data_IF_736687000691
#
_entry.id   IF_736687000691
#
_cell.length_a   1.000
_cell.length_b   1.000
_cell.length_c   1.000
_cell.angle_alpha   90.00
_cell.angle_beta   90.00
_cell.angle_gamma   90.00
#
_symmetry.space_group_name_H-M   'P 1'
#
loop_
_entity.id
_entity.type
_entity.pdbx_description
1 polymer ?
#
# COMPACT_ATOMS: atom_id res chain seq x y z
N UNK A 1 -18.25 -0.34 -16.92
CA UNK A 1 -17.81 -0.85 -17.21
C UNK A 1 -16.86 -1.92 -16.63
N UNK A 2 -16.77 -2.97 -15.81
CA UNK A 2 -15.61 -3.49 -15.18
C UNK A 2 -14.67 -4.63 -16.44
N UNK A 3 -13.53 -4.44 -16.01
CA UNK A 3 -12.82 -4.95 -16.85
C UNK A 3 -11.89 -6.04 -16.00
N UNK A 4 -11.37 -7.44 -16.11
CA UNK A 4 -10.28 -8.24 -15.63
C UNK A 4 -9.80 -8.93 -16.08
N UNK A 5 -8.74 -8.86 -15.62
CA UNK A 5 -6.84 -9.04 -16.09
C UNK A 5 -6.42 -9.99 -15.53
N UNK A 6 -5.55 -10.99 -16.44
CA UNK A 6 -4.40 -11.87 -14.71
C UNK A 6 -3.19 -11.61 -16.08
N UNK A 7 -2.23 -10.89 -15.46
CA UNK A 7 -0.89 -10.53 -15.68
C UNK A 7 -0.11 -12.21 -16.21
N UNK A 8 0.63 -13.02 -16.85
CA UNK A 8 1.64 -13.60 -16.65
C UNK A 8 2.27 -14.51 -15.72
N UNK A 9 2.77 -13.04 -14.94
CA UNK A 9 3.05 -13.61 -13.55
C UNK A 9 1.62 -13.71 -12.08
N UNK A 10 0.78 -13.65 -12.73
CA UNK A 10 -0.69 -14.44 -11.58
C UNK A 10 -1.26 -13.20 -10.82
N UNK A 11 -0.89 -11.66 -11.42
CA UNK A 11 -1.37 -10.69 -10.91
C UNK A 11 -2.84 -10.64 -11.22
N UNK A 12 -3.73 -10.09 -10.64
CA UNK A 12 -5.19 -10.03 -11.09
C UNK A 12 -5.30 -8.47 -11.33
N UNK A 13 -5.75 -8.17 -12.26
CA UNK A 13 -6.31 -6.30 -12.15
C UNK A 13 -7.66 -6.35 -12.73
N UNK A 14 -8.40 -5.61 -11.49
CA UNK A 14 -10.07 -5.11 -11.80
C UNK A 14 -9.93 -4.21 -12.36
N UNK A 15 -10.25 -3.28 -13.32
CA UNK A 15 -10.36 -2.07 -14.00
C UNK A 15 -11.92 -1.78 -13.97
N UNK A 16 -12.17 -0.33 -13.45
CA UNK A 16 -13.70 0.16 -13.70
C UNK A 16 -13.53 1.61 -14.26
N UNK A 17 -14.05 2.05 -15.48
CA UNK A 17 -13.57 3.12 -15.96
C UNK A 17 -15.07 3.79 -15.83
N UNK A 18 -14.93 5.18 -14.81
CA UNK A 18 -15.86 6.11 -14.71
C UNK A 18 -15.36 7.37 -15.34
N UNK A 19 -15.87 8.07 -16.71
CA UNK A 19 -15.60 8.99 -17.68
C UNK A 19 -15.79 10.12 -17.03
N UNK A 20 -16.83 10.22 -15.81
CA UNK A 20 -17.01 11.48 -15.62
C UNK A 20 -16.30 11.80 -14.27
N UNK A 21 -15.46 10.88 -13.59
CA UNK A 21 -14.47 11.61 -12.58
C UNK A 21 -13.13 12.01 -13.10
N UNK A 22 -12.42 13.13 -12.14
CA UNK A 22 -11.38 13.89 -12.64
C UNK A 22 -10.37 12.73 -11.39
N UNK A 23 -11.05 11.67 -11.11
CA UNK A 23 -9.77 11.19 -9.84
C UNK A 23 -10.29 9.51 -9.97
N UNK A 24 -8.73 8.90 -9.55
CA UNK A 24 -8.36 7.62 -9.88
C UNK A 24 -8.19 7.02 -8.45
N UNK A 25 -8.82 5.97 -8.07
CA UNK A 25 -8.53 4.79 -7.57
C UNK A 25 -7.53 4.01 -7.24
N UNK A 26 -6.35 3.73 -7.16
CA UNK A 26 -5.45 2.65 -7.15
C UNK A 26 -5.35 1.54 -5.93
N UNK A 27 -5.80 0.96 -6.03
CA UNK A 27 -5.06 -0.25 -4.60
C UNK A 27 -4.51 -1.87 -5.13
N UNK A 28 -3.42 -2.27 -4.39
CA UNK A 28 -2.57 -3.38 -4.03
C UNK A 28 -3.73 -4.35 -2.96
N UNK A 29 -3.53 -5.56 -3.22
CA UNK A 29 -4.59 -6.41 -2.15
C UNK A 29 -3.65 -7.31 -1.92
N UNK A 30 -2.72 -8.19 -1.18
CA UNK A 30 -2.43 -8.87 -0.81
C UNK A 30 -3.48 -10.17 0.22
N UNK A 31 -3.95 -11.14 -0.77
CA UNK A 31 -4.53 -12.26 0.11
C UNK A 31 -3.83 -12.69 1.27
N UNK A 32 -3.68 -11.75 2.52
CA UNK A 32 -2.87 -12.05 3.94
C UNK A 32 -3.44 -11.13 4.85
N UNK A 33 -3.34 -11.50 5.91
CA UNK A 33 -4.01 -10.86 6.88
C UNK A 33 -4.00 -11.89 8.09
N UNK A 34 -4.64 -11.38 9.11
CA UNK A 34 -4.43 -11.47 10.43
C UNK A 34 -4.66 -13.65 11.00
N UNK A 35 -5.83 -13.96 10.02
CA UNK A 35 -5.79 -15.20 9.87
C UNK A 35 -5.11 -16.34 8.88
N UNK A 36 -4.12 -15.98 8.57
CA UNK A 36 -3.14 -16.26 7.92
C UNK A 36 -1.68 -16.50 9.12
N UNK A 37 -1.82 -15.60 10.04
CA UNK A 37 -0.96 -15.98 10.91
C UNK A 37 -1.04 -16.86 11.83
N UNK A 38 0.05 -17.75 12.50
CA UNK A 38 -0.05 -18.26 13.24
C UNK A 38 0.45 -17.76 14.95
N UNK A 39 -0.11 -18.51 15.83
CA UNK A 39 0.41 -17.99 17.36
C UNK A 39 1.64 -16.96 17.41
N UNK A 40 2.78 -17.91 16.60
CA UNK A 40 4.09 -16.93 16.92
C UNK A 40 3.97 -15.71 15.90
N UNK A 41 3.64 -15.65 15.15
CA UNK A 41 3.54 -14.79 14.09
C UNK A 41 1.97 -13.63 14.09
N UNK A 42 1.46 -13.68 15.67
CA UNK A 42 0.11 -12.56 15.62
C UNK A 42 0.80 -11.17 15.78
N UNK A 43 -0.07 -10.50 14.93
CA UNK A 43 0.14 -9.23 14.66
C UNK A 43 1.09 -8.86 13.34
N UNK A 44 2.13 -9.66 12.87
CA UNK A 44 2.90 -9.32 11.78
C UNK A 44 2.10 -8.76 10.52
N UNK A 45 0.84 -9.38 9.90
CA UNK A 45 0.29 -8.33 8.68
C UNK A 45 -0.20 -6.80 9.06
N UNK A 46 -0.43 -6.41 10.48
CA UNK A 46 -0.83 -5.35 10.99
C UNK A 46 0.54 -4.41 10.98
N UNK A 47 1.47 -5.24 11.55
CA UNK A 47 2.78 -4.75 12.04
C UNK A 47 4.10 -4.26 10.38
N UNK A 48 3.56 -5.14 9.64
CA UNK A 48 4.20 -4.74 7.90
C UNK A 48 3.09 -3.82 7.49
N UNK A 49 2.33 -3.85 7.62
CA UNK A 49 1.20 -2.18 7.13
C UNK A 49 1.71 -1.34 7.86
N UNK A 50 2.05 -1.22 9.00
CA UNK A 50 2.59 0.27 9.81
C UNK A 50 3.85 0.10 9.16
N UNK A 51 5.22 -1.04 8.98
CA UNK A 51 6.34 -0.55 8.36
C UNK A 51 5.87 -0.32 7.01
N UNK A 52 5.42 -0.54 6.08
CA UNK A 52 5.29 -0.21 4.40
C UNK A 52 5.24 1.47 4.58
N UNK A 53 4.33 1.85 5.17
CA UNK A 53 4.41 3.89 5.34
C UNK A 53 6.07 4.53 5.85
N UNK A 54 7.03 3.56 6.38
CA UNK A 54 8.37 3.92 6.77
C UNK A 54 8.90 4.49 5.93
N UNK A 55 9.23 4.03 4.63
CA UNK A 55 9.60 4.97 3.47
C UNK A 55 9.93 3.18 2.71
N UNK A 56 10.95 3.45 1.48
CA UNK A 56 11.40 2.51 0.82
C UNK A 56 12.97 2.81 0.70
N UNK A 57 13.92 1.97 -0.31
CA UNK A 57 15.38 2.31 -0.66
C UNK A 57 15.48 3.58 -0.84
N UNK A 58 14.28 4.17 -2.14
CA UNK A 58 14.69 5.43 -2.51
C UNK A 58 14.04 6.53 -2.07
N UNK A 59 12.65 6.56 -1.14
CA UNK A 59 12.14 7.25 -0.65
C UNK A 59 11.72 7.26 0.86
N UNK A 60 11.97 8.20 1.77
CA UNK A 60 11.59 8.91 3.04
C UNK A 60 10.16 8.72 3.23
N UNK A 61 9.31 8.07 4.26
CA UNK A 61 8.37 8.27 4.48
C UNK A 61 7.65 9.75 3.91
N UNK A 62 8.55 10.75 4.83
CA UNK A 62 8.03 12.15 4.30
C UNK A 62 8.03 12.10 2.71
N UNK A 63 9.01 11.34 2.05
CA UNK A 63 9.04 12.19 0.70
C UNK A 63 8.04 11.60 -0.01
N UNK A 64 7.41 10.04 0.17
CA UNK A 64 5.99 9.86 -0.26
C UNK A 64 4.94 10.29 -0.13
N UNK A 65 4.78 10.83 1.31
CA UNK A 65 3.58 11.82 1.62
C UNK A 65 3.68 13.14 0.91
N UNK A 66 4.68 13.21 0.62
CA UNK A 66 4.88 14.82 -0.45
C UNK A 66 4.35 14.56 -1.77
N UNK A 67 5.07 13.55 -2.06
CA UNK A 67 4.88 12.68 -3.66
C UNK A 67 3.04 12.66 -4.05
N UNK A 68 2.61 12.19 -2.80
CA UNK A 68 1.58 12.07 -3.11
C UNK A 68 0.28 13.21 -2.70
N UNK A 69 0.53 13.54 -1.61
CA UNK A 69 -0.26 14.74 -0.91
C UNK A 69 -0.10 16.25 -1.26
N UNK A 70 1.17 16.39 -1.53
CA UNK A 70 1.17 17.30 -2.26
C UNK A 70 0.81 18.02 -4.03
N UNK A 71 -0.02 16.79 -4.38
CA UNK A 71 -1.03 16.84 -5.67
C UNK A 71 -2.20 17.18 -5.28
N UNK A 72 -2.65 16.71 -3.74
CA UNK A 72 -3.95 16.52 -3.61
C UNK A 72 -4.62 15.35 -3.23
N UNK A 73 -3.32 14.06 -3.67
CA UNK A 73 -3.34 12.72 -3.47
C UNK A 73 -3.48 12.38 -1.86
N UNK A 74 -4.40 11.19 -1.85
CA UNK A 74 -4.33 10.94 -0.22
C UNK A 74 -4.16 9.29 -0.78
N UNK A 75 -3.00 8.84 0.38
CA UNK A 75 -2.57 7.19 0.54
C UNK A 75 -3.36 6.67 2.02
N UNK A 76 -3.00 5.79 1.66
CA UNK A 76 -3.82 4.97 2.84
C UNK A 76 -3.75 3.12 3.02
N UNK A 77 -4.36 2.79 3.89
CA UNK A 77 -3.46 1.07 3.96
C UNK A 77 -5.00 0.18 4.92
N UNK A 78 -4.82 -0.58 4.64
CA UNK A 78 -5.82 -1.55 5.39
C UNK A 78 -5.39 -2.40 5.79
N UNK A 79 -5.75 -3.25 7.15
CA UNK A 79 -5.35 -4.80 7.33
C UNK A 79 -6.87 -5.43 7.82
N UNK A 80 -7.09 -6.59 7.10
CA UNK A 80 -8.62 -6.97 7.93
C UNK A 80 -7.85 -8.89 8.08
N UNK A 81 -8.43 -9.51 8.62
CA UNK A 81 -8.94 -10.82 8.55
C UNK A 81 -8.24 -11.78 7.33
N UNK A 82 -8.18 -11.32 6.87
CA UNK A 82 -8.24 -11.78 5.19
C UNK A 82 -7.21 -11.35 3.88
N UNK A 83 -7.05 -9.98 4.21
CA UNK A 83 -6.69 -9.32 3.27
C UNK A 83 -5.98 -8.02 3.52
N UNK A 84 -4.86 -7.75 3.53
CA UNK A 84 -4.07 -6.30 3.22
C UNK A 84 -3.89 -5.36 2.31
N UNK A 85 -4.65 -4.56 2.51
CA UNK A 85 -4.90 -3.08 1.00
C UNK A 85 -3.91 -1.91 1.00
N UNK A 86 -3.19 -1.33 0.31
CA UNK A 86 -2.51 0.18 -0.19
C UNK A 86 -3.03 0.32 -0.89
N UNK A 87 -3.52 1.69 -0.79
CA UNK A 87 -4.64 2.19 -2.07
C UNK A 87 -3.97 3.96 -2.01
N UNK A 88 -4.32 4.45 -2.76
CA UNK A 88 -3.92 5.56 -3.50
C UNK A 88 -5.31 6.26 -3.62
N UNK A 89 -5.78 7.13 -3.50
CA UNK A 89 -7.11 8.20 -4.27
C UNK A 89 -5.87 9.35 -4.76
N UNK A 90 -6.24 10.17 -5.97
CA UNK A 90 -4.72 10.74 -6.71
C UNK A 90 -6.25 11.84 -7.86
N UNK A 91 -5.79 12.71 -8.48
CA UNK A 91 -6.20 13.25 -9.63
C UNK A 91 -5.77 12.64 -11.09
N UNK A 92 -6.85 12.23 -11.78
CA UNK A 92 -6.22 10.71 -12.55
C UNK A 92 -5.11 11.19 -13.50
N UNK A 93 -4.70 13.02 -13.73
CA UNK A 93 -3.79 12.75 -14.53
C UNK A 93 -2.59 12.19 -13.84
N UNK A 94 -2.26 12.48 -12.66
CA UNK A 94 -1.40 11.79 -11.24
C UNK A 94 -1.28 10.26 -11.58
N UNK A 95 -1.85 9.51 -12.36
CA UNK A 95 -2.24 8.65 -12.01
C UNK A 95 -0.44 7.00 -11.75
N UNK A 96 0.00 8.12 -12.71
CA UNK A 96 1.30 7.19 -12.59
C UNK A 96 2.25 7.50 -11.24
N UNK A 97 1.88 8.70 -10.65
CA UNK A 97 2.52 8.88 -9.43
C UNK A 97 2.09 7.54 -8.45
N UNK A 98 0.95 7.12 -8.77
CA UNK A 98 -0.01 6.44 -8.01
C UNK A 98 0.63 4.84 -7.89
N UNK A 99 0.93 4.32 -9.15
CA UNK A 99 1.50 3.14 -9.87
C UNK A 99 2.81 3.10 -8.88
N UNK A 100 3.62 3.95 -9.49
CA UNK A 100 4.64 4.11 -8.70
C UNK A 100 5.25 3.83 -7.53
N UNK A 101 4.53 5.03 -6.70
CA UNK A 101 4.15 4.51 -5.48
C UNK A 101 3.91 3.44 -4.69
N UNK A 102 2.77 2.55 -4.88
CA UNK A 102 2.55 1.38 -4.48
C UNK A 102 3.07 0.52 -5.08
N UNK A 103 3.79 0.58 -6.11
CA UNK A 103 5.01 -0.82 -6.59
C UNK A 103 6.08 -0.82 -6.04
N UNK A 104 6.61 1.10 -5.78
CA UNK A 104 8.22 1.05 -5.19
C UNK A 104 7.72 0.55 -3.27
N UNK A 105 6.64 0.79 -2.61
CA UNK A 105 6.67 0.21 -1.25
C UNK A 105 6.37 -1.62 -1.32
N UNK A 106 5.40 -1.82 -2.42
CA UNK A 106 5.02 -3.61 -2.63
C UNK A 106 6.50 -4.15 -2.63
N UNK A 107 7.45 -3.63 -3.54
CA UNK A 107 8.91 -4.28 -4.19
C UNK A 107 10.27 -3.66 -3.20
N UNK A 108 9.94 -2.45 -2.77
CA UNK A 108 11.18 -2.03 -2.10
C UNK A 108 11.42 -1.24 -0.86
N UNK A 109 10.01 -1.71 -0.04
CA UNK A 109 10.29 -0.87 1.41
C UNK A 109 11.66 -1.40 2.07
N UNK A 110 12.18 -0.28 2.61
CA UNK A 110 13.32 0.02 2.97
C UNK A 110 13.36 -1.19 4.54
N UNK A 111 12.74 -1.58 5.44
CA UNK A 111 11.96 -2.05 6.66
C UNK A 111 13.60 -1.93 7.00
N UNK A 112 13.95 -0.16 7.48
CA UNK A 112 15.23 -0.02 8.71
C UNK A 112 14.98 -0.54 9.87
N UNK A 113 16.41 -1.02 10.43
CA UNK A 113 16.09 -1.94 11.56
C UNK A 113 15.68 -0.61 12.67
N UNK A 114 16.18 0.60 12.52
CA UNK A 114 15.38 1.48 13.37
C UNK A 114 14.13 1.81 13.34
N UNK A 115 13.97 1.68 12.44
CA UNK A 115 12.24 1.58 12.33
C UNK A 115 11.31 0.91 12.66
N UNK A 116 11.84 -0.57 12.46
CA UNK A 116 11.80 -2.03 13.52
C UNK A 116 11.64 -1.37 15.15
N UNK A 117 12.67 -1.03 15.50
CA UNK A 117 12.41 -0.93 17.12
C UNK A 117 11.62 -0.20 17.12
N UNK A 118 11.48 0.84 17.02
CA UNK A 118 10.87 2.29 16.98
C UNK A 118 8.91 1.57 16.74
N UNK A 119 8.81 0.86 15.73
CA UNK A 119 7.66 0.69 15.40
C UNK A 119 6.82 -0.70 16.67
N UNK A 120 7.95 -1.41 17.36
CA UNK A 120 7.71 -2.43 17.79
C UNK A 120 7.26 -1.72 19.31
N UNK A 121 7.82 -1.23 20.00
CA UNK A 121 7.27 -0.13 21.14
C UNK A 121 5.72 0.66 21.00
N UNK A 122 5.24 0.96 19.89
CA UNK A 122 4.07 1.40 19.66
C UNK A 122 3.21 0.50 19.57
N UNK A 123 3.54 -0.37 19.01
CA UNK A 123 2.31 -1.94 18.75
C UNK A 123 1.98 -2.53 19.81
N UNK A 124 3.38 -2.61 20.75
CA UNK A 124 2.81 -3.15 21.98
C UNK A 124 2.40 -2.49 23.23
N UNK A 125 2.06 -0.39 23.04
CA UNK A 125 1.37 -0.06 24.13
C UNK A 125 -0.16 0.08 23.00
#
# INVERSE_FOLDING_TARGET
MVKRLTLNNGIRIILEYMPILETVSVGFFFITGSANETEKENGYSHFIEHMLFKGTNDMSSKEIVRYIEGVGGVFNAYTSRHFTSFYINIISKYFDRAIDTLSNIALNSAFREEDIKKEKKVIIE
#
